data_IF_731248267346
#
_entry.id   IF_731248267346
#
_cell.length_a   1.000
_cell.length_b   1.000
_cell.length_c   1.000
_cell.angle_alpha   90.00
_cell.angle_beta   90.00
_cell.angle_gamma   90.00
#
_symmetry.space_group_name_H-M   'P 1'
#
loop_
_entity.id
_entity.type
_entity.pdbx_description
1 polymer ?
#
# COMPACT_ATOMS: atom_id res chain seq x y z
N UNK A 1 -11.35 11.00 -1.38
CA UNK A 1 -10.80 9.83 -2.12
C UNK A 1 -9.50 9.46 -2.30
N UNK A 2 -9.03 8.53 -2.26
CA UNK A 2 -7.23 7.93 -2.77
C UNK A 2 -7.20 8.24 -3.81
N UNK A 3 -6.05 8.84 -4.92
CA UNK A 3 -5.36 9.01 -5.58
C UNK A 3 -3.89 8.16 -6.32
N UNK A 4 -3.48 8.26 -5.12
CA UNK A 4 -2.43 7.61 -5.90
C UNK A 4 -1.92 6.76 -4.12
N UNK A 5 -1.17 5.45 -4.70
CA UNK A 5 -0.32 4.23 -3.68
C UNK A 5 1.14 3.90 -4.11
N UNK A 6 1.72 4.80 -3.47
CA UNK A 6 3.17 4.48 -3.80
C UNK A 6 4.56 4.45 -2.84
N UNK A 7 5.68 4.73 -3.38
CA UNK A 7 6.82 3.92 -2.12
C UNK A 7 7.37 5.12 -1.90
N UNK A 8 6.90 6.88 -2.64
CA UNK A 8 7.55 8.25 -2.13
C UNK A 8 6.94 9.04 -2.27
N UNK A 9 6.59 9.95 -1.33
CA UNK A 9 5.55 11.10 -1.43
C UNK A 9 5.69 12.02 -2.62
N UNK A 10 4.28 11.99 -3.65
CA UNK A 10 4.35 12.81 -4.35
C UNK A 10 3.99 14.44 -4.24
N UNK A 11 4.00 14.98 -3.12
CA UNK A 11 4.02 16.64 -2.92
C UNK A 11 5.02 17.27 -1.35
N UNK A 12 5.62 16.05 -1.02
CA UNK A 12 6.25 16.61 0.32
C UNK A 12 7.51 15.40 0.82
N UNK A 13 8.74 15.52 -0.56
CA UNK A 13 9.69 15.20 -1.35
C UNK A 13 10.26 15.01 0.48
N UNK A 14 10.64 15.45 1.06
CA UNK A 14 11.05 15.45 2.77
C UNK A 14 10.60 14.73 3.67
N UNK A 15 9.56 14.15 3.58
CA UNK A 15 8.69 12.70 4.22
C UNK A 15 9.11 11.76 4.01
N UNK A 16 10.20 11.47 3.00
CA UNK A 16 10.79 9.91 2.41
C UNK A 16 11.50 9.68 3.57
N UNK A 17 10.37 8.39 4.22
CA UNK A 17 10.75 7.48 5.42
C UNK A 17 10.90 6.40 4.68
N UNK A 18 12.27 5.40 4.23
CA UNK A 18 12.48 4.33 3.46
C UNK A 18 11.49 3.44 3.73
N UNK A 19 11.25 1.92 3.08
CA UNK A 19 10.05 0.99 3.33
C UNK A 19 8.84 1.59 3.30
N UNK A 20 8.47 3.04 3.76
CA UNK A 20 6.90 3.62 3.51
C UNK A 20 6.18 3.17 2.39
N UNK A 21 5.02 3.12 2.96
CA UNK A 21 3.69 3.47 1.31
C UNK A 21 2.75 4.89 1.98
N UNK A 22 2.69 5.42 0.78
CA UNK A 22 2.35 7.07 0.97
C UNK A 22 1.00 6.52 0.11
N UNK A 23 -0.33 7.01 0.99
CA UNK A 23 -1.54 7.12 0.33
C UNK A 23 -1.67 8.46 0.16
N UNK A 24 -1.56 8.95 -1.21
CA UNK A 24 -2.14 10.40 -1.58
C UNK A 24 -3.64 10.64 -1.69
N UNK A 25 -4.29 11.60 -1.27
CA UNK A 25 -5.87 11.49 -1.64
C UNK A 25 -5.86 12.38 -3.29
N UNK A 26 -7.14 12.64 -3.43
CA UNK A 26 -7.25 13.60 -4.51
C UNK A 26 -7.23 15.20 -3.92
N UNK A 27 -7.34 15.21 -2.81
CA UNK A 27 -7.05 17.20 -2.14
C UNK A 27 -5.57 17.65 -1.63
N UNK A 28 -4.87 16.08 -2.26
CA UNK A 28 -3.35 16.45 -2.02
C UNK A 28 -2.82 16.21 -0.49
N UNK A 29 -3.34 15.69 0.15
CA UNK A 29 -3.18 15.17 1.23
C UNK A 29 -2.11 13.80 1.37
N UNK A 30 -1.01 13.72 2.18
CA UNK A 30 -0.61 12.59 1.71
C UNK A 30 -0.92 11.46 3.36
N UNK A 31 -0.87 10.38 3.59
CA UNK A 31 -0.91 9.38 5.00
C UNK A 31 0.40 8.82 4.82
N UNK A 32 1.00 8.40 5.29
CA UNK A 32 2.04 7.38 5.95
C UNK A 32 2.13 6.13 6.56
N UNK A 33 2.16 4.88 5.82
CA UNK A 33 1.96 3.82 6.64
C UNK A 33 3.23 2.97 6.76
N UNK A 34 4.23 2.80 7.46
CA UNK A 34 5.66 2.77 7.90
C UNK A 34 5.56 0.95 7.80
N UNK A 35 5.50 0.33 6.22
CA UNK A 35 5.18 -0.88 5.88
C UNK A 35 6.27 -1.87 5.32
N UNK A 36 6.78 -1.43 6.32
CA UNK A 36 8.49 -1.97 6.12
C UNK A 36 8.49 -2.48 7.76
N UNK A 37 7.84 -2.47 8.95
CA UNK A 37 7.71 -2.68 10.25
C UNK A 37 7.36 -3.77 10.10
N UNK A 38 6.06 -4.51 8.94
CA UNK A 38 5.07 -5.55 8.82
C UNK A 38 5.95 -6.45 7.75
N UNK A 39 6.69 -5.95 6.69
CA UNK A 39 7.26 -6.71 5.76
C UNK A 39 8.55 -6.21 5.12
N UNK A 40 9.81 -6.99 4.44
CA UNK A 40 10.91 -6.61 4.30
C UNK A 40 10.74 -5.56 3.22
N UNK A 41 11.38 -4.44 3.47
CA UNK A 41 11.39 -3.32 2.24
C UNK A 41 9.88 -3.07 2.19
N UNK A 42 8.63 -3.24 2.81
CA UNK A 42 7.02 -2.60 2.85
C UNK A 42 6.87 -2.92 1.25
N UNK A 43 7.41 -3.91 0.55
CA UNK A 43 6.78 -4.23 -0.75
C UNK A 43 5.34 -4.88 -0.87
N UNK A 44 5.61 -5.75 0.25
CA UNK A 44 4.08 -6.69 0.21
C UNK A 44 2.90 -6.13 0.97
N UNK A 45 3.34 -5.12 1.61
CA UNK A 45 2.03 -4.22 2.44
C UNK A 45 1.62 -3.25 1.46
N UNK A 46 2.57 -2.62 0.45
CA UNK A 46 2.28 -1.35 -0.51
C UNK A 46 1.65 -2.16 -1.73
N UNK A 47 1.69 -3.42 -2.37
CA UNK A 47 0.91 -4.55 -3.21
C UNK A 47 -0.45 -4.71 -2.61
N UNK A 48 -0.34 -4.89 -1.30
CA UNK A 48 -1.39 -5.43 -0.67
C UNK A 48 -2.30 -4.36 -1.00
N UNK A 49 -2.04 -2.98 -0.20
CA UNK A 49 -2.68 -1.85 -0.27
C UNK A 49 -3.14 -1.11 -1.41
N UNK A 50 -2.61 -1.23 -2.51
CA UNK A 50 -2.88 -0.95 -3.88
C UNK A 50 -3.70 -1.49 -4.62
N UNK A 51 -3.39 -3.60 -4.45
CA UNK A 51 -4.25 -4.00 -5.15
C UNK A 51 -5.92 -4.36 -4.86
N UNK A 52 -6.08 -4.08 -3.12
CA UNK A 52 -7.62 -3.89 -2.86
C UNK A 52 -8.26 -2.46 -2.82
N UNK A 53 -7.39 -1.14 -3.40
CA UNK A 53 -7.57 0.00 -3.58
C UNK A 53 -8.25 -0.23 -5.21
N UNK A 54 -7.83 -1.10 -5.64
CA UNK A 54 -7.92 -0.92 -7.38
C UNK A 54 -9.33 -2.23 -7.61
N UNK A 55 -9.10 -2.85 -6.65
CA UNK A 55 -10.33 -4.35 -6.99
C UNK A 55 -10.78 -4.76 -5.54
N UNK A 56 -12.06 -3.69 -5.83
CA UNK A 56 -12.83 -3.94 -4.52
C UNK A 56 -13.61 -4.96 -4.23
N UNK A 57 -13.30 -5.66 -5.66
CA UNK A 57 -14.70 -6.91 -5.38
C UNK A 57 -13.53 -8.13 -5.01
N UNK A 58 -12.23 -7.58 -4.70
CA UNK A 58 -11.41 -8.98 -4.28
C UNK A 58 -11.55 -8.71 -2.57
N UNK A 59 -12.20 -7.79 -2.13
CA UNK A 59 -11.95 -7.46 -0.60
C UNK A 59 -12.33 -8.24 0.56
N UNK A 60 -13.56 -9.50 -0.09
CA UNK A 60 -13.36 -10.45 0.55
C UNK A 60 -12.38 -11.45 0.90
N UNK A 61 -11.55 -11.27 -0.04
CA UNK A 61 -10.29 -11.99 0.68
C UNK A 61 -9.30 -11.58 1.54
N UNK A 62 -9.32 -10.37 1.89
CA UNK A 62 -8.69 -9.93 3.20
C UNK A 62 -9.42 -10.42 4.50
N UNK A 63 -10.61 -11.39 4.57
CA UNK A 63 -11.52 -12.01 5.35
C UNK A 63 -11.17 -13.60 5.62
N UNK A 64 -10.46 -14.30 4.58
CA UNK A 64 -10.86 -15.48 4.21
C UNK A 64 -9.28 -16.25 3.73
N UNK A 65 -8.09 -15.41 4.21
CA UNK A 65 -6.88 -15.76 4.38
C UNK A 65 -6.15 -15.74 2.52
N UNK A 66 -7.06 -15.90 1.69
CA UNK A 66 -6.61 -15.50 0.29
C UNK A 66 -5.79 -15.07 -0.13
N UNK A 67 -6.09 -13.46 0.31
CA UNK A 67 -4.85 -12.33 0.70
C UNK A 67 -3.27 -12.42 0.92
N UNK A 68 -3.00 -13.42 1.45
CA UNK A 68 -1.76 -14.05 1.94
C UNK A 68 -1.51 -15.00 0.82
N UNK A 69 -2.33 -15.45 0.48
CA UNK A 69 -2.20 -16.52 -0.36
C UNK A 69 -1.29 -15.51 -1.92
N UNK A 70 -2.35 -14.47 -1.73
CA UNK A 70 -1.88 -13.84 -2.78
C UNK A 70 -0.54 -13.20 -2.70
N UNK A 71 -0.02 -12.87 -1.26
CA UNK A 71 1.21 -12.27 -1.38
C UNK A 71 2.24 -12.83 -1.08
N UNK A 72 2.22 -14.53 -1.14
CA UNK A 72 2.88 -15.37 -1.39
C UNK A 72 4.09 -16.15 -2.33
N UNK A 73 2.76 -15.80 -3.44
CA UNK A 73 3.04 -16.00 -4.90
C UNK A 73 4.28 -15.04 -5.59
N UNK A 74 4.96 -15.65 -6.51
CA UNK A 74 6.11 -14.91 -7.15
C UNK A 74 4.92 -13.89 -8.51
N UNK A 75 4.99 -12.62 -8.35
CA UNK A 75 4.38 -11.98 -9.32
C UNK A 75 5.21 -11.56 -10.11
#
# INVERSE_FOLDING_TARGET
EISDISDRPRHQPWLLIAGSTYLTASDGRTRTLASDWYTPGGRAVRKLVRFYWQHPECRGELTDGRAAQRLAEPW
#
